data_IF_201008347098
#
_entry.id   IF_201008347098
#
_cell.length_a   1.000
_cell.length_b   1.000
_cell.length_c   1.000
_cell.angle_alpha   90.00
_cell.angle_beta   90.00
_cell.angle_gamma   90.00
#
_symmetry.space_group_name_H-M   'P 1'
#
loop_
_entity.id
_entity.type
_entity.pdbx_description
1 polymer ?
#
# COMPACT_ATOMS: atom_id res chain seq x y z
N UNK A 1 -9.36 -3.81 6.60
CA UNK A 1 -8.68 -5.13 6.55
C UNK A 1 -7.19 -5.32 7.17
N UNK A 2 -6.73 -6.45 8.27
CA UNK A 2 -5.95 -6.17 8.73
C UNK A 2 -4.82 -6.58 8.08
N UNK A 3 -3.44 -6.50 7.88
CA UNK A 3 -2.57 -7.17 6.06
C UNK A 3 -1.36 -7.10 7.31
N UNK A 4 -0.90 -8.18 7.35
CA UNK A 4 0.55 -9.19 7.63
C UNK A 4 1.72 -8.34 6.63
N UNK A 5 2.60 -7.76 7.20
CA UNK A 5 3.91 -7.15 5.89
C UNK A 5 4.29 -8.39 6.16
N UNK A 6 4.99 -9.30 4.93
CA UNK A 6 5.83 -10.50 4.93
C UNK A 6 7.33 -9.73 4.17
N UNK A 7 7.23 -8.33 3.20
CA UNK A 7 8.27 -8.23 2.80
C UNK A 7 8.22 -6.69 2.49
N UNK A 8 9.38 -5.82 2.93
CA UNK A 8 9.80 -4.41 2.58
C UNK A 8 11.11 -4.05 1.98
N UNK A 9 10.80 -3.53 0.79
CA UNK A 9 11.85 -2.85 0.03
C UNK A 9 12.27 -1.24 -0.35
N UNK A 10 12.67 -1.23 0.61
CA UNK A 10 13.25 0.06 0.59
C UNK A 10 13.90 1.20 -0.76
N UNK A 11 14.77 -0.22 -1.89
CA UNK A 11 14.75 0.30 -3.14
C UNK A 11 13.76 0.88 -3.72
N UNK A 12 13.05 0.16 -3.48
CA UNK A 12 11.76 0.40 -4.64
C UNK A 12 10.68 0.71 -4.31
N UNK A 13 10.48 0.84 -2.69
CA UNK A 13 9.22 1.56 -1.75
C UNK A 13 8.34 1.02 -1.86
N UNK A 14 8.16 -0.46 -1.98
CA UNK A 14 7.48 -1.63 -2.21
C UNK A 14 7.19 -2.32 -1.22
N UNK A 15 5.88 -2.41 -0.42
CA UNK A 15 5.45 -3.51 0.67
C UNK A 15 4.80 -4.24 -0.63
N UNK A 16 5.21 -5.55 0.79
CA UNK A 16 4.03 -7.14 0.43
C UNK A 16 3.75 -7.28 1.25
N UNK A 17 2.19 -7.61 1.17
CA UNK A 17 0.83 -7.60 2.45
C UNK A 17 0.71 -9.25 2.37
N UNK A 18 0.53 -9.77 3.18
CA UNK A 18 -0.58 -11.08 3.30
C UNK A 18 -1.49 -10.79 4.06
N UNK A 19 -2.55 -11.30 3.23
CA UNK A 19 -3.96 -11.17 3.61
C UNK A 19 -4.40 -12.80 4.61
N UNK A 20 -5.38 -12.46 5.50
CA UNK A 20 -5.70 -13.79 6.09
C UNK A 20 -6.00 -14.86 5.31
N UNK A 21 -6.30 -14.79 4.15
CA UNK A 21 -6.87 -15.99 3.22
C UNK A 21 -5.53 -16.71 2.38
N UNK A 22 -4.04 -15.99 3.00
CA UNK A 22 -2.71 -16.14 2.43
C UNK A 22 -2.44 -15.50 1.02
N UNK A 23 -3.05 -14.91 0.51
CA UNK A 23 -2.97 -13.86 -0.90
C UNK A 23 -2.04 -12.97 -0.53
N UNK A 24 -1.08 -12.69 -1.12
CA UNK A 24 0.09 -11.51 -1.23
C UNK A 24 -0.10 -10.71 -2.17
N UNK A 25 -0.28 -9.33 -1.76
CA UNK A 25 -0.33 -8.22 -2.49
C UNK A 25 0.98 -7.53 -2.42
N UNK A 26 1.91 -6.85 -3.45
CA UNK A 26 2.77 -6.13 -3.39
C UNK A 26 1.85 -4.31 -3.70
N UNK A 27 2.50 -3.93 -3.02
CA UNK A 27 1.70 -2.05 -2.99
C UNK A 27 3.08 -1.28 -2.73
N UNK A 28 2.94 -0.19 -3.86
CA UNK A 28 3.83 0.99 -4.42
C UNK A 28 3.83 1.90 -3.46
N UNK A 29 4.71 2.82 -2.42
CA UNK A 29 4.33 3.41 -1.81
C UNK A 29 4.70 5.34 -2.27
N UNK A 30 3.69 5.57 -2.96
CA UNK A 30 4.10 6.65 -3.99
C UNK A 30 4.26 8.48 -2.86
N UNK A 31 3.80 8.31 -1.91
CA UNK A 31 4.12 9.26 -0.82
C UNK A 31 5.28 9.66 -0.02
N UNK A 32 6.09 10.74 -0.18
CA UNK A 32 7.15 10.44 0.29
C UNK A 32 7.68 10.32 1.41
N UNK A 33 6.32 11.06 1.98
CA UNK A 33 6.14 11.01 3.81
C UNK A 33 5.87 9.61 4.04
N UNK A 34 5.38 8.89 3.33
CA UNK A 34 5.13 7.55 4.45
C UNK A 34 6.31 6.68 3.14
N UNK A 35 7.18 7.13 2.57
CA UNK A 35 8.35 6.56 2.25
C UNK A 35 9.34 6.11 3.30
N UNK A 36 9.84 7.87 4.07
CA UNK A 36 10.44 7.95 5.16
C UNK A 36 10.62 6.80 6.25
N UNK A 37 8.51 6.58 6.26
CA UNK A 37 8.20 5.82 7.46
C UNK A 37 8.65 4.01 7.09
N UNK A 38 8.38 4.06 5.94
CA UNK A 38 9.34 2.68 6.39
C UNK A 38 10.25 1.76 6.28
N UNK A 39 11.04 2.64 6.52
CA UNK A 39 12.63 1.98 7.38
C UNK A 39 12.42 1.97 8.64
N UNK A 40 11.07 2.16 9.22
CA UNK A 40 10.61 2.34 11.26
C UNK A 40 9.42 1.05 10.79
N UNK A 41 9.14 0.73 9.47
CA UNK A 41 8.20 -0.94 9.63
C UNK A 41 9.12 -2.09 9.67
N UNK A 42 8.60 -3.13 10.57
CA UNK A 42 9.30 -4.46 10.71
C UNK A 42 8.62 -5.14 9.89
N UNK A 43 8.94 -6.67 9.11
CA UNK A 43 8.47 -7.76 9.09
C UNK A 43 7.33 -8.50 9.73
N UNK A 44 6.62 -8.97 9.63
CA UNK A 44 5.78 -9.21 10.26
C UNK A 44 4.35 -8.51 11.38
N UNK A 45 4.85 -7.28 11.16
CA UNK A 45 3.90 -6.22 11.68
C UNK A 45 2.55 -6.62 11.14
N UNK A 46 1.59 -6.52 11.79
CA UNK A 46 0.29 -6.13 11.71
C UNK A 46 -0.34 -4.29 11.23
N UNK A 47 -0.60 -3.91 9.77
CA UNK A 47 -0.51 -2.73 9.78
C UNK A 47 -2.30 -2.40 9.35
N UNK A 48 -3.05 -1.68 9.50
CA UNK A 48 -4.17 -1.11 8.82
C UNK A 48 -3.47 -0.29 7.41
N UNK A 49 -4.49 -1.24 7.00
CA UNK A 49 -4.30 -0.85 5.50
C UNK A 49 -5.81 -0.12 5.18
N UNK A 50 -5.75 1.45 5.13
CA UNK A 50 -7.38 1.91 3.97
C UNK A 50 -6.90 1.99 2.85
N UNK A 51 -8.03 0.95 2.26
CA UNK A 51 -8.11 1.01 0.84
C UNK A 51 -9.17 2.44 0.21
N UNK A 52 -8.51 3.07 -0.26
CA UNK A 52 -9.17 4.71 -0.78
C UNK A 52 -9.36 4.42 -2.48
N UNK A 53 -10.43 3.63 -2.83
CA UNK A 53 -10.56 3.43 -4.34
C UNK A 53 -10.91 5.13 -4.54
N UNK A 54 -10.27 5.48 -5.68
CA UNK A 54 -10.55 6.58 -6.68
C UNK A 54 -11.56 6.48 -7.50
N UNK A 55 -12.95 6.68 -7.89
CA UNK A 55 -14.10 6.77 -8.77
C UNK A 55 -13.37 7.73 -9.35
N UNK A 56 -12.63 8.14 -10.64
CA UNK A 56 -12.53 9.00 -11.73
C UNK A 56 -13.46 9.38 -11.99
N UNK A 57 -14.21 9.97 -12.09
CA UNK A 57 -15.47 11.15 -13.01
C UNK A 57 -14.91 12.12 -14.19
N UNK A 58 -15.10 11.64 -15.30
CA UNK A 58 -14.65 12.41 -16.36
C UNK A 58 -16.28 13.14 -16.48
N UNK A 59 -16.40 14.18 -17.05
CA UNK A 59 -17.70 14.31 -17.83
C UNK A 59 -16.99 15.41 -18.92
N UNK A 60 -17.00 14.99 -20.12
CA UNK A 60 -16.57 16.32 -21.06
C UNK A 60 -17.54 16.42 -21.64
N UNK A 61 -18.01 18.15 -21.39
CA UNK A 61 -19.29 18.94 -21.91
C UNK A 61 -18.39 19.51 -23.27
N UNK A 62 -18.66 18.80 -24.42
CA UNK A 62 -18.60 19.23 -25.53
C UNK A 62 -19.17 20.73 -26.05
N UNK A 63 -19.08 21.59 -26.26
CA UNK A 63 -19.67 23.00 -26.52
C UNK A 63 -19.17 23.46 -27.68
#
# INVERSE_FOLDING_TARGET
MQLKITAIDLKKNQLTFEGPAGNKKVVSVEKPEVQQRLKDLKVGQSVLVTYTDILQVSTAHEG
#
